data_IF_052448632692
#
_entry.id   IF_052448632692
#
_cell.length_a   1.000
_cell.length_b   1.000
_cell.length_c   1.000
_cell.angle_alpha   90.00
_cell.angle_beta   90.00
_cell.angle_gamma   90.00
#
_symmetry.space_group_name_H-M   'P 1'
#
loop_
_entity.id
_entity.type
_entity.pdbx_description
1 polymer ?
#
# COMPACT_ATOMS: atom_id res chain seq x y z
N UNK A 1 8.04 -23.33 10.65
CA UNK A 1 6.92 -23.27 11.22
C UNK A 1 6.35 -21.88 11.67
N UNK A 2 5.13 -21.60 11.41
CA UNK A 2 4.61 -19.73 11.10
C UNK A 2 5.66 -19.50 12.45
N UNK A 3 6.13 -18.09 12.51
CA UNK A 3 7.16 -17.90 13.41
C UNK A 3 5.93 -16.12 14.21
N UNK A 4 5.53 -16.48 15.50
CA UNK A 4 4.54 -15.59 15.42
C UNK A 4 5.57 -14.43 16.17
N UNK A 5 5.50 -12.80 16.13
CA UNK A 5 6.09 -11.98 16.91
C UNK A 5 4.80 -11.42 17.70
N UNK A 6 6.12 -10.75 18.71
CA UNK A 6 5.30 -10.44 19.65
C UNK A 6 6.76 -9.05 20.22
N UNK A 7 5.93 -7.79 21.17
CA UNK A 7 6.62 -6.94 21.30
C UNK A 7 8.16 -7.18 21.68
N UNK A 8 8.31 -8.20 22.44
CA UNK A 8 9.81 -8.90 22.80
C UNK A 8 10.25 -10.27 23.13
N UNK A 9 9.64 -10.53 22.52
CA UNK A 9 9.90 -12.49 21.81
C UNK A 9 9.09 -12.73 20.76
N UNK A 10 9.78 -13.85 20.40
CA UNK A 10 9.55 -14.39 19.13
C UNK A 10 9.25 -16.18 19.51
N UNK A 11 8.08 -16.52 19.23
CA UNK A 11 8.06 -17.85 19.44
C UNK A 11 7.29 -18.81 17.59
N UNK A 12 7.54 -20.26 17.95
CA UNK A 12 6.77 -20.95 16.80
C UNK A 12 5.45 -21.53 17.41
N UNK A 13 4.51 -20.86 16.84
CA UNK A 13 2.76 -21.03 16.99
C UNK A 13 2.91 -22.20 16.35
N UNK A 14 2.25 -23.29 16.58
CA UNK A 14 1.87 -24.16 16.14
C UNK A 14 0.54 -24.20 15.21
N UNK A 15 0.81 -24.33 13.89
CA UNK A 15 -0.86 -23.98 13.24
C UNK A 15 -2.34 -24.80 13.95
N UNK A 16 -2.33 -25.41 14.97
CA UNK A 16 -3.89 -25.51 15.55
C UNK A 16 -4.37 -24.73 16.60
N UNK A 17 -3.18 -23.63 16.84
CA UNK A 17 -3.51 -22.64 17.92
C UNK A 17 -4.46 -21.81 17.38
N UNK A 18 -5.21 -20.86 17.95
CA UNK A 18 -6.21 -20.08 17.17
C UNK A 18 -5.21 -18.72 18.38
N UNK A 19 -5.05 -17.99 17.31
CA UNK A 19 -4.60 -16.21 18.10
C UNK A 19 -5.67 -15.50 19.08
N UNK A 20 -5.56 -15.53 20.09
CA UNK A 20 -6.79 -15.04 21.00
C UNK A 20 -5.94 -13.72 21.96
N UNK A 21 -4.50 -13.02 21.43
CA UNK A 21 -4.17 -12.32 22.12
C UNK A 21 -4.71 -10.85 22.08
N UNK A 22 -4.85 -10.15 23.34
CA UNK A 22 -5.36 -8.90 23.67
C UNK A 22 -3.93 -8.10 24.13
N UNK A 23 -4.13 -6.94 23.68
CA UNK A 23 -3.19 -6.02 24.31
C UNK A 23 -3.99 -4.79 24.83
N UNK A 24 -3.80 -4.75 26.02
CA UNK A 24 -4.43 -3.58 27.26
C UNK A 24 -2.88 -2.47 27.57
N UNK A 25 -3.57 -1.27 27.31
CA UNK A 25 -3.26 0.20 27.55
C UNK A 25 -3.81 0.70 28.53
N UNK A 26 -2.88 1.27 29.23
CA UNK A 26 -3.62 1.72 31.08
C UNK A 26 -2.85 3.05 31.14
N UNK A 27 -3.49 4.35 31.14
CA UNK A 27 -2.87 5.45 31.33
C UNK A 27 -1.82 5.53 32.90
N UNK A 28 -2.62 4.90 34.14
CA UNK A 28 -2.46 4.88 35.36
C UNK A 28 -1.77 3.77 35.84
N UNK A 29 -0.29 3.91 36.55
CA UNK A 29 0.33 3.05 37.53
C UNK A 29 -0.15 2.71 38.89
N UNK A 30 -1.42 3.33 38.98
CA UNK A 30 -1.85 2.66 40.65
C UNK A 30 -3.26 2.25 40.50
N UNK A 31 -3.48 1.87 39.03
CA UNK A 31 -5.28 0.97 38.79
C UNK A 31 -6.50 1.77 38.62
N UNK A 32 -6.54 2.68 38.70
CA UNK A 32 -7.86 3.93 38.71
C UNK A 32 -7.75 4.68 37.01
N UNK A 33 -7.66 4.15 35.74
CA UNK A 33 -7.13 4.44 34.60
C UNK A 33 -8.50 5.18 34.17
N UNK A 34 -8.54 6.38 34.35
CA UNK A 34 -9.71 6.86 33.41
C UNK A 34 -10.29 6.22 31.66
N UNK A 35 -9.03 5.66 31.14
CA UNK A 35 -9.34 5.47 30.12
C UNK A 35 -8.23 4.10 29.95
N UNK A 36 -8.94 2.88 28.56
CA UNK A 36 -8.23 2.24 28.86
C UNK A 36 -8.46 1.82 27.30
N UNK A 37 -7.38 1.60 26.71
CA UNK A 37 -7.06 1.12 25.21
C UNK A 37 -6.85 -0.60 24.94
N UNK A 38 -7.86 -1.07 24.25
CA UNK A 38 -7.44 -2.63 23.65
C UNK A 38 -7.42 -2.77 22.64
N UNK A 39 -6.84 -3.36 22.26
CA UNK A 39 -6.34 -4.12 20.79
C UNK A 39 -6.95 -5.44 20.64
N UNK A 40 -7.76 -6.10 19.84
CA UNK A 40 -7.99 -7.85 19.96
C UNK A 40 -8.32 -7.82 18.48
N UNK A 41 -8.31 -9.23 17.97
CA UNK A 41 -8.91 -9.99 16.54
C UNK A 41 -10.07 -10.61 17.01
N UNK A 42 -10.61 -10.62 16.13
CA UNK A 42 -11.71 -11.69 15.72
C UNK A 42 -11.95 -12.27 14.26
N UNK A 43 -12.25 -13.85 14.20
CA UNK A 43 -12.32 -13.96 12.89
C UNK A 43 -13.61 -13.27 12.04
N UNK A 44 -14.02 -13.14 10.96
CA UNK A 44 -14.22 -12.84 9.94
C UNK A 44 -15.09 -13.91 8.91
N UNK A 45 -16.38 -14.30 8.26
CA UNK A 45 -16.90 -15.06 7.67
C UNK A 45 -16.21 -14.57 6.48
N UNK A 46 -16.42 -16.10 5.57
CA UNK A 46 -15.45 -15.86 3.92
C UNK A 46 -16.12 -14.48 3.45
N UNK A 47 -17.54 -14.22 3.44
CA UNK A 47 -18.23 -12.98 2.61
C UNK A 47 -18.49 -11.74 3.58
N UNK A 48 -18.57 -11.94 4.84
CA UNK A 48 -18.16 -10.62 5.50
C UNK A 48 -17.45 -9.57 4.76
N UNK A 49 -17.98 -8.20 4.94
CA UNK A 49 -17.12 -6.98 4.47
C UNK A 49 -16.70 -6.42 5.84
N UNK A 50 -16.59 -4.99 6.37
CA UNK A 50 -16.58 -4.51 7.53
C UNK A 50 -17.40 -4.07 8.18
N UNK A 51 -18.98 -3.73 7.23
CA UNK A 51 -20.01 -3.16 7.16
C UNK A 51 -20.39 -4.50 8.41
N UNK A 52 -20.62 -5.55 7.13
CA UNK A 52 -21.67 -6.65 7.41
C UNK A 52 -20.74 -7.24 8.90
N UNK A 53 -19.66 -7.33 9.26
CA UNK A 53 -19.22 -7.47 10.66
C UNK A 53 -19.32 -6.86 11.22
N UNK A 54 -19.16 -5.20 11.47
CA UNK A 54 -19.87 -4.63 12.81
C UNK A 54 -20.86 -4.28 13.15
N UNK A 55 -22.33 -4.81 12.11
CA UNK A 55 -23.39 -5.02 12.11
C UNK A 55 -23.67 -5.89 12.97
N UNK A 56 -23.26 -7.19 12.60
CA UNK A 56 -22.99 -8.64 12.96
C UNK A 56 -22.64 -8.52 14.90
N UNK A 57 -21.68 -7.89 14.90
CA UNK A 57 -20.68 -7.41 16.47
C UNK A 57 -21.97 -6.39 17.22
N UNK A 58 -22.78 -5.38 16.43
CA UNK A 58 -23.36 -4.87 17.31
C UNK A 58 -25.01 -5.60 17.91
N UNK A 59 -25.29 -6.44 16.84
CA UNK A 59 -26.45 -7.77 16.83
C UNK A 59 -25.62 -8.13 18.06
N UNK A 60 -24.43 -8.76 18.65
CA UNK A 60 -24.25 -9.83 18.69
C UNK A 60 -24.20 -9.04 21.00
N UNK A 61 -23.27 -7.77 20.56
CA UNK A 61 -23.32 -6.95 21.82
C UNK A 61 -24.51 -6.61 22.33
N UNK A 62 -25.70 -6.30 21.51
CA UNK A 62 -26.81 -5.89 21.93
C UNK A 62 -27.65 -7.59 23.01
N UNK A 63 -26.94 -8.71 22.39
CA UNK A 63 -27.56 -10.04 22.88
C UNK A 63 -26.90 -10.37 24.40
N UNK A 64 -25.40 -9.89 24.24
CA UNK A 64 -24.68 -10.13 24.99
C UNK A 64 -24.25 -9.27 26.51
N UNK A 65 -24.05 -7.95 26.42
CA UNK A 65 -24.02 -7.13 27.29
C UNK A 65 -25.53 -6.31 27.57
N UNK A 66 -25.46 -6.40 29.24
CA UNK A 66 -26.11 -6.15 29.89
C UNK A 66 -26.45 -4.09 29.55
N UNK A 67 -27.65 -3.92 29.42
CA UNK A 67 -28.21 -2.63 29.58
C UNK A 67 -27.56 -2.29 27.81
N UNK A 68 -26.90 -2.70 27.05
CA UNK A 68 -26.31 -2.49 26.20
C UNK A 68 -27.36 -1.06 25.15
N UNK A 69 -26.61 0.31 24.94
CA UNK A 69 -26.99 0.94 24.49
C UNK A 69 -26.30 1.80 23.23
N UNK A 70 -26.64 1.20 22.01
CA UNK A 70 -25.54 1.91 20.75
C UNK A 70 -25.97 3.32 20.58
N UNK A 71 -24.84 4.14 21.09
CA UNK A 71 -24.73 5.74 20.37
C UNK A 71 -24.61 5.87 19.36
N UNK A 72 -24.03 5.41 18.52
CA UNK A 72 -23.46 5.51 17.42
C UNK A 72 -22.75 4.53 16.57
N UNK A 73 -23.14 4.57 15.07
CA UNK A 73 -22.10 3.80 13.87
C UNK A 73 -21.76 4.36 12.83
N UNK A 74 -20.57 4.90 12.43
CA UNK A 74 -20.27 5.21 11.22
C UNK A 74 -19.75 5.12 10.82
N UNK A 75 -18.85 5.24 9.69
CA UNK A 75 -17.72 4.96 8.75
C UNK A 75 -16.61 5.93 8.95
N UNK A 76 -15.38 5.01 9.09
CA UNK A 76 -14.37 5.69 9.34
C UNK A 76 -13.18 5.39 8.74
N UNK A 77 -11.55 6.39 8.33
CA UNK A 77 -10.44 5.40 7.87
C UNK A 77 -9.75 4.99 8.74
N UNK A 78 -8.91 3.93 8.20
CA UNK A 78 -7.82 3.85 9.19
C UNK A 78 -6.59 3.37 8.14
N UNK A 79 -5.36 3.82 7.84
CA UNK A 79 -4.18 3.70 7.03
C UNK A 79 -4.74 3.33 5.94
N UNK A 80 -5.85 4.36 5.12
CA UNK A 80 -6.27 4.54 3.68
C UNK A 80 -7.31 2.77 3.80
N UNK A 81 -7.25 2.35 4.86
CA UNK A 81 -8.35 1.00 5.07
C UNK A 81 -9.75 1.82 5.49
N UNK A 82 -11.32 1.06 4.68
CA UNK A 82 -12.44 1.36 5.38
C UNK A 82 -12.68 0.55 6.83
N UNK A 83 -13.11 1.79 7.25
CA UNK A 83 -13.10 1.02 8.82
C UNK A 83 -14.63 1.51 9.45
N UNK A 84 -15.19 0.88 10.39
CA UNK A 84 -16.36 1.09 11.32
C UNK A 84 -16.16 2.02 12.64
N UNK A 85 -16.24 2.77 13.00
CA UNK A 85 -16.61 3.29 14.44
C UNK A 85 -17.83 2.76 15.54
N UNK A 86 -17.51 2.64 16.25
CA UNK A 86 -18.92 2.42 17.06
C UNK A 86 -18.96 2.66 17.93
N UNK A 87 -19.55 3.57 18.65
CA UNK A 87 -20.00 4.09 19.82
C UNK A 87 -21.02 3.35 20.71
N UNK A 88 -20.75 3.37 21.59
CA UNK A 88 -21.62 2.26 22.66
C UNK A 88 -21.94 2.32 24.42
N UNK A 89 -22.41 1.76 25.26
CA UNK A 89 -22.58 2.17 26.71
C UNK A 89 -22.87 0.49 26.87
N UNK A 90 -22.45 0.27 28.13
CA UNK A 90 -23.24 -1.12 28.65
C UNK A 90 -22.82 -1.00 30.12
N UNK A 91 -23.58 -2.14 30.90
CA UNK A 91 -23.38 -1.75 32.65
C UNK A 91 -22.45 -3.44 32.77
N UNK A 92 -20.95 -3.15 33.27
CA UNK A 92 -20.17 -4.15 33.65
C UNK A 92 -20.33 -4.71 35.55
N UNK A 93 -20.40 -5.42 35.93
CA UNK A 93 -20.08 -5.44 37.58
C UNK A 93 -21.07 -4.10 38.30
N UNK A 94 -22.66 -3.87 37.68
CA UNK A 94 -23.13 -2.42 38.31
C UNK A 94 -22.50 -1.53 37.86
N UNK A 95 -21.02 -1.07 37.42
CA UNK A 95 -20.47 0.15 36.87
C UNK A 95 -21.26 0.46 35.28
N UNK A 96 -21.54 1.41 34.63
CA UNK A 96 -21.63 1.76 33.20
C UNK A 96 -20.48 2.11 33.17
N UNK A 97 -20.38 1.44 31.62
CA UNK A 97 -19.24 1.57 30.79
C UNK A 97 -19.46 2.09 29.91
N UNK A 98 -18.34 3.62 29.02
CA UNK A 98 -18.33 4.10 27.80
C UNK A 98 -17.69 3.58 26.67
N UNK A 99 -17.76 2.92 25.55
CA UNK A 99 -16.88 2.41 24.96
C UNK A 99 -16.54 2.89 23.39
N UNK A 100 -15.70 3.13 22.73
CA UNK A 100 -15.35 3.42 21.63
C UNK A 100 -14.57 2.47 20.57
N UNK A 101 -15.14 1.55 19.93
CA UNK A 101 -14.80 1.03 19.15
C UNK A 101 -14.72 1.12 17.72
N UNK A 102 -13.07 1.03 16.90
CA UNK A 102 -13.01 1.00 15.84
C UNK A 102 -12.42 -0.36 15.38
N UNK A 103 -13.19 -0.67 14.32
CA UNK A 103 -13.14 -2.28 13.61
C UNK A 103 -12.68 -1.88 11.81
N UNK A 104 -11.72 -2.71 11.69
CA UNK A 104 -10.75 -2.61 10.68
C UNK A 104 -10.47 -4.04 9.73
N UNK A 105 -10.62 -4.32 8.73
CA UNK A 105 -10.25 -5.42 8.31
C UNK A 105 -8.88 -5.80 7.98
N UNK A 106 -8.07 -6.90 8.72
CA UNK A 106 -6.76 -7.52 8.58
C UNK A 106 -6.32 -7.27 6.86
N UNK A 107 -5.74 -6.10 6.06
CA UNK A 107 -4.97 -6.61 4.85
C UNK A 107 -3.82 -7.55 4.54
N UNK A 108 -3.32 -8.13 5.92
CA UNK A 108 -2.81 -9.76 5.88
C UNK A 108 -3.40 -11.03 4.70
N UNK A 109 -3.27 -11.13 4.16
CA UNK A 109 -3.27 -12.79 3.18
C UNK A 109 -3.48 -14.23 4.74
N UNK A 110 -4.64 -14.29 4.74
CA UNK A 110 -4.60 -15.16 6.31
C UNK A 110 -5.82 -15.93 5.84
N UNK A 111 -5.56 -17.37 6.12
CA UNK A 111 -6.77 -18.64 5.92
C UNK A 111 -8.17 -18.25 6.06
N UNK A 112 -8.26 -17.30 7.28
CA UNK A 112 -9.10 -16.94 7.95
C UNK A 112 -9.31 -15.37 7.55
N UNK A 113 -10.49 -14.64 7.35
CA UNK A 113 -9.98 -13.22 7.30
C UNK A 113 -10.31 -12.67 8.85
N UNK A 114 -9.33 -11.78 9.10
CA UNK A 114 -9.70 -11.25 10.60
C UNK A 114 -10.04 -9.68 10.87
N UNK A 115 -10.48 -9.16 11.57
CA UNK A 115 -11.35 -8.03 11.92
C UNK A 115 -10.24 -7.50 13.09
N UNK A 116 -9.85 -6.51 13.12
CA UNK A 116 -9.09 -6.01 13.80
C UNK A 116 -9.95 -4.81 14.68
N UNK A 117 -9.58 -5.17 16.30
CA UNK A 117 -10.69 -3.74 16.92
C UNK A 117 -9.93 -2.85 17.79
N UNK A 118 -9.77 -1.80 17.99
CA UNK A 118 -9.13 -0.69 19.05
C UNK A 118 -10.23 -0.24 19.44
N UNK A 119 -10.08 -0.54 21.09
CA UNK A 119 -11.32 -0.39 22.05
C UNK A 119 -10.93 0.50 23.06
N UNK A 120 -11.72 1.87 22.97
CA UNK A 120 -11.49 2.49 24.04
C UNK A 120 -12.47 2.62 25.22
N UNK A 121 -12.23 2.49 26.61
CA UNK A 121 -12.98 2.12 27.45
C UNK A 121 -13.29 3.45 28.55
N UNK A 122 -14.26 3.94 28.87
CA UNK A 122 -13.77 4.97 30.09
C UNK A 122 -15.30 4.16 31.06
N UNK A 123 -14.94 4.72 32.53
CA UNK A 123 -16.14 4.18 33.44
C UNK A 123 -17.01 5.60 33.98
N UNK A 124 -16.87 6.91 32.49
CA UNK A 124 -17.50 8.12 32.55
C UNK A 124 -17.52 8.29 30.92
N UNK A 125 -18.52 9.11 30.99
CA UNK A 125 -18.68 9.73 29.20
C UNK A 125 -17.01 9.84 28.91
N UNK A 126 -16.58 10.15 27.54
CA UNK A 126 -15.22 10.35 27.08
C UNK A 126 -15.56 12.19 27.12
N UNK A 127 -14.19 12.62 27.22
CA UNK A 127 -14.07 14.11 27.73
C UNK A 127 -13.49 14.33 26.55
N UNK A 128 -13.25 15.72 25.95
CA UNK A 128 -12.77 15.81 24.84
C UNK A 128 -11.18 15.47 24.84
N UNK A 129 -10.64 15.25 26.05
CA UNK A 129 -9.09 14.54 26.30
C UNK A 129 -8.79 13.69 26.34
N UNK A 130 -10.24 12.35 25.72
CA UNK A 130 -9.96 11.19 26.24
C UNK A 130 -10.92 10.39 24.27
N UNK A 131 -11.51 11.47 24.19
CA UNK A 131 -11.64 11.39 22.57
C UNK A 131 -10.72 11.81 21.86
N UNK A 132 -9.58 12.56 21.94
CA UNK A 132 -8.52 13.35 21.61
C UNK A 132 -7.03 12.10 21.38
N UNK A 133 -7.30 11.54 22.78
CA UNK A 133 -6.59 10.75 23.37
C UNK A 133 -6.43 9.02 22.22
N UNK A 134 -8.00 8.85 22.31
CA UNK A 134 -8.40 7.81 21.22
C UNK A 134 -8.25 7.95 19.57
N UNK A 135 -8.29 9.00 19.50
CA UNK A 135 -8.32 9.66 17.74
C UNK A 135 -6.88 9.51 17.55
N UNK A 136 -6.13 10.36 18.34
CA UNK A 136 -4.68 9.95 18.24
C UNK A 136 -4.00 8.36 17.69
N UNK A 137 -4.66 7.66 18.97
CA UNK A 137 -4.15 6.42 18.93
C UNK A 137 -4.55 5.68 17.54
N UNK A 138 -6.10 5.83 17.24
CA UNK A 138 -6.81 5.31 16.01
C UNK A 138 -5.88 5.56 14.93
N UNK A 139 -5.35 6.83 14.84
CA UNK A 139 -5.12 7.89 13.60
C UNK A 139 -3.48 7.02 13.31
N UNK A 140 -2.66 6.74 14.16
CA UNK A 140 -1.24 6.42 14.20
C UNK A 140 -0.89 5.00 13.81
N UNK A 141 -2.49 4.03 13.66
CA UNK A 141 -2.52 3.09 13.01
C UNK A 141 -1.65 2.94 11.88
N UNK A 142 -0.93 1.85 11.53
CA UNK A 142 -0.49 1.65 10.06
C UNK A 142 -0.50 -0.15 10.36
N UNK A 143 -1.34 -0.56 9.82
CA UNK A 143 -1.73 -1.87 9.01
C UNK A 143 -0.85 -2.63 8.31
N UNK A 144 -0.26 -3.87 8.70
CA UNK A 144 0.28 -5.10 8.53
C UNK A 144 0.02 -5.33 7.20
N UNK A 145 0.72 -5.18 6.23
CA UNK A 145 0.34 -5.57 4.55
C UNK A 145 1.01 -6.69 4.47
N UNK A 146 0.97 -7.71 3.27
CA UNK A 146 1.84 -8.59 2.81
C UNK A 146 3.47 -7.67 2.48
N UNK A 147 3.93 -8.33 2.87
CA UNK A 147 5.44 -8.04 2.07
C UNK A 147 5.34 -8.20 0.25
N UNK A 148 5.11 -7.33 -0.63
CA UNK A 148 4.87 -7.52 -1.77
C UNK A 148 6.28 -7.82 -1.91
N UNK A 149 6.49 -8.98 -2.78
CA UNK A 149 7.56 -9.48 -3.43
C UNK A 149 8.40 -8.48 -3.91
N UNK A 150 9.95 -8.59 -3.51
CA UNK A 150 10.83 -7.54 -3.72
C UNK A 150 11.16 -7.19 -5.33
N UNK A 151 10.86 -6.51 -6.00
CA UNK A 151 10.68 -6.28 -7.11
C UNK A 151 12.14 -6.81 -7.68
N UNK A 152 11.75 -7.63 -8.90
CA UNK A 152 13.59 -8.19 -9.61
C UNK A 152 13.34 -7.34 -10.70
N UNK A 153 14.50 -6.95 -10.96
CA UNK A 153 14.74 -6.15 -12.20
C UNK A 153 14.92 -7.30 -13.32
N UNK A 154 14.40 -7.31 -14.42
CA UNK A 154 14.53 -8.12 -15.37
C UNK A 154 14.99 -7.12 -16.25
N UNK A 155 15.99 -7.50 -17.24
CA UNK A 155 16.30 -7.35 -18.57
C UNK A 155 15.53 -7.81 -19.80
N UNK A 156 15.82 -6.71 -20.31
CA UNK A 156 14.39 -6.18 -21.84
C UNK A 156 15.31 -6.93 -22.94
N UNK A 157 14.99 -7.58 -23.68
CA UNK A 157 15.02 -8.19 -24.87
C UNK A 157 15.52 -7.03 -25.95
N UNK A 158 16.47 -7.30 -26.77
CA UNK A 158 16.86 -6.14 -28.11
C UNK A 158 15.43 -6.07 -29.19
N UNK A 159 14.69 -7.40 -28.99
CA UNK A 159 13.71 -7.57 -29.74
C UNK A 159 12.70 -7.21 -29.25
N UNK A 160 12.11 -6.77 -28.03
CA UNK A 160 11.06 -6.34 -27.27
C UNK A 160 10.48 -5.62 -28.04
N UNK A 161 8.67 -6.10 -28.18
CA UNK A 161 8.07 -5.27 -29.23
C UNK A 161 7.12 -4.24 -28.41
N UNK A 162 6.69 -2.98 -29.07
CA UNK A 162 6.64 -1.81 -28.11
C UNK A 162 6.79 -0.75 -28.17
N UNK A 163 6.67 0.30 -28.26
CA UNK A 163 7.10 1.47 -28.23
C UNK A 163 8.28 2.04 -27.16
N UNK A 164 9.32 2.75 -27.17
CA UNK A 164 10.15 3.21 -25.98
C UNK A 164 10.26 4.53 -26.08
N UNK A 165 10.57 5.48 -24.96
CA UNK A 165 10.33 6.85 -24.88
C UNK A 165 11.70 6.77 -24.32
N UNK A 166 12.22 7.68 -24.78
CA UNK A 166 13.94 8.21 -24.38
C UNK A 166 13.48 9.46 -24.25
N UNK A 167 13.35 10.48 -22.85
CA UNK A 167 13.52 11.52 -22.11
C UNK A 167 14.99 12.13 -22.34
N UNK A 168 15.73 13.29 -22.71
CA UNK A 168 16.92 13.58 -22.64
C UNK A 168 16.35 14.69 -21.66
N UNK A 169 16.97 15.01 -20.68
CA UNK A 169 17.02 15.88 -19.62
C UNK A 169 17.05 17.50 -19.49
N UNK A 170 18.67 17.60 -20.23
CA UNK A 170 18.95 18.93 -20.20
C UNK A 170 18.11 19.55 -21.80
N UNK A 171 18.03 19.32 -22.37
CA UNK A 171 17.31 19.76 -23.80
C UNK A 171 15.64 19.30 -23.57
N UNK A 172 15.31 18.78 -22.81
CA UNK A 172 13.61 18.66 -22.23
C UNK A 172 12.93 18.07 -23.76
N UNK A 173 13.70 17.29 -24.63
CA UNK A 173 13.07 16.55 -25.55
C UNK A 173 13.01 15.27 -25.53
N UNK A 174 11.61 14.49 -25.97
CA UNK A 174 11.50 13.26 -25.62
C UNK A 174 11.65 12.92 -27.22
N UNK A 175 11.30 11.74 -27.23
CA UNK A 175 11.94 10.85 -28.66
C UNK A 175 11.45 9.76 -28.47
N UNK A 176 10.21 9.09 -29.32
CA UNK A 176 9.41 8.16 -29.10
C UNK A 176 9.98 7.00 -30.33
N UNK A 177 9.86 5.95 -30.00
CA UNK A 177 10.83 5.29 -30.78
C UNK A 177 9.77 4.43 -31.14
N UNK A 178 9.51 3.30 -32.11
CA UNK A 178 8.51 2.34 -32.70
C UNK A 178 9.50 0.69 -32.09
N UNK A 179 10.45 1.11 -31.28
CA UNK A 179 10.71 -0.59 -30.85
C UNK A 179 12.08 -0.85 -30.02
N UNK A 180 12.41 -1.78 -29.43
CA UNK A 180 13.84 -1.52 -28.86
C UNK A 180 15.21 -1.78 -29.61
N UNK A 181 14.46 -2.68 -30.83
CA UNK A 181 15.64 -2.64 -32.26
C UNK A 181 16.02 -1.43 -32.80
N UNK A 182 14.85 -0.33 -32.43
CA UNK A 182 15.45 0.94 -33.44
C UNK A 182 16.45 1.83 -32.29
N UNK A 183 15.95 1.92 -31.15
CA UNK A 183 17.13 2.58 -29.93
C UNK A 183 18.26 1.77 -29.82
N UNK A 184 18.65 0.22 -30.36
CA UNK A 184 20.04 -0.34 -30.60
C UNK A 184 20.68 0.16 -31.57
N UNK A 185 20.43 0.79 -32.58
CA UNK A 185 20.83 1.39 -33.40
C UNK A 185 21.62 2.71 -33.17
N UNK A 186 21.24 3.37 -32.36
CA UNK A 186 21.50 4.96 -31.90
C UNK A 186 23.12 4.28 -30.63
N UNK A 187 24.12 5.38 -30.50
CA UNK A 187 25.26 5.02 -29.48
C UNK A 187 25.11 5.84 -28.11
N UNK A 188 24.41 4.74 -27.49
CA UNK A 188 23.63 5.13 -26.45
C UNK A 188 24.84 5.67 -25.46
N UNK A 189 25.90 5.71 -25.65
CA UNK A 189 27.41 6.13 -25.36
C UNK A 189 27.67 7.32 -24.84
N UNK A 190 26.75 8.22 -25.80
CA UNK A 190 26.03 10.00 -25.38
C UNK A 190 24.97 9.95 -24.67
N UNK A 191 24.30 8.53 -24.13
CA UNK A 191 23.62 8.95 -23.14
C UNK A 191 23.43 9.03 -21.66
N UNK A 192 24.40 8.43 -21.69
CA UNK A 192 24.80 8.26 -19.99
C UNK A 192 25.24 9.46 -19.35
N UNK A 193 24.24 9.83 -18.43
CA UNK A 193 23.62 10.64 -17.26
C UNK A 193 22.97 11.81 -17.32
N UNK A 194 22.15 11.90 -18.61
CA UNK A 194 20.95 12.85 -19.00
C UNK A 194 20.31 12.51 -19.39
N UNK A 195 19.56 11.50 -19.32
CA UNK A 195 18.73 10.78 -20.53
C UNK A 195 18.09 9.59 -19.37
N UNK A 196 16.24 9.56 -18.99
CA UNK A 196 15.79 8.56 -18.83
C UNK A 196 14.81 8.20 -19.83
N UNK A 197 14.78 6.59 -19.43
CA UNK A 197 14.05 5.22 -20.53
C UNK A 197 13.00 5.25 -20.10
N UNK A 198 11.95 4.76 -21.15
CA UNK A 198 10.21 4.38 -20.79
C UNK A 198 10.20 3.36 -21.44
N UNK A 199 9.31 2.31 -21.20
CA UNK A 199 9.07 1.03 -21.59
C UNK A 199 7.51 1.60 -22.55
N UNK A 200 6.45 1.15 -22.95
CA UNK A 200 5.66 1.33 -23.86
C UNK A 200 4.34 1.99 -22.40
N UNK A 201 4.57 1.59 -21.82
CA UNK A 201 3.41 1.70 -20.72
C UNK A 201 3.87 3.45 -20.04
N UNK A 202 4.75 3.99 -20.11
CA UNK A 202 5.74 4.69 -19.45
C UNK A 202 6.25 4.44 -18.52
N UNK A 203 7.06 3.27 -18.04
CA UNK A 203 7.24 2.49 -16.64
C UNK A 203 8.69 2.79 -16.76
N UNK A 204 9.28 3.48 -16.02
CA UNK A 204 11.32 3.81 -15.88
C UNK A 204 11.78 2.61 -16.35
N UNK A 205 12.57 3.07 -17.00
CA UNK A 205 13.83 1.62 -16.92
C UNK A 205 14.95 2.49 -17.12
N UNK A 206 16.02 1.55 -16.43
CA UNK A 206 17.44 1.69 -15.90
C UNK A 206 18.43 0.87 -17.14
N UNK A 207 19.29 2.19 -17.43
CA UNK A 207 20.54 1.35 -18.33
C UNK A 207 21.61 0.55 -17.36
N UNK A 208 22.01 -0.59 -17.19
CA UNK A 208 22.74 -1.05 -16.07
C UNK A 208 23.32 -2.33 -17.02
N UNK A 209 24.21 -2.99 -16.26
CA UNK A 209 25.44 -3.96 -17.21
C UNK A 209 24.53 -5.08 -17.77
N UNK A 210 24.59 -5.59 -19.25
CA UNK A 210 23.82 -6.69 -19.70
C UNK A 210 24.07 -7.91 -19.06
N UNK A 211 23.06 -9.15 -18.81
CA UNK A 211 23.30 -10.40 -18.96
C UNK A 211 24.57 -10.90 -19.60
N UNK A 212 25.39 -12.08 -19.15
CA UNK A 212 26.46 -12.34 -19.76
C UNK A 212 25.28 -13.02 -21.35
N UNK A 213 26.09 -13.16 -22.29
CA UNK A 213 25.34 -14.04 -23.65
C UNK A 213 23.73 -13.20 -23.99
N UNK A 214 23.60 -12.02 -23.51
CA UNK A 214 22.19 -11.14 -23.85
C UNK A 214 22.93 -10.11 -25.35
N UNK A 215 22.29 -10.08 -26.46
CA UNK A 215 22.26 -8.49 -26.89
C UNK A 215 22.59 -7.74 -25.98
N UNK A 216 23.68 -6.31 -26.53
CA UNK A 216 24.00 -5.62 -25.18
C UNK A 216 25.03 -4.20 -26.02
N UNK A 217 24.62 -2.94 -25.87
CA UNK A 217 25.18 -1.94 -26.23
C UNK A 217 26.86 -1.92 -25.86
N UNK A 218 28.10 -2.14 -26.57
CA UNK A 218 28.99 -1.51 -25.93
C UNK A 218 29.44 -0.52 -25.92
N UNK A 219 30.07 0.12 -24.44
CA UNK A 219 30.49 1.10 -24.25
C UNK A 219 31.99 0.92 -24.71
N UNK A 220 32.34 2.17 -25.78
CA UNK A 220 33.93 2.56 -25.80
C UNK A 220 34.97 1.72 -25.12
N UNK A 221 34.71 1.76 -23.75
CA UNK A 221 35.57 0.77 -22.87
C UNK A 221 35.14 -0.60 -22.57
N UNK A 222 34.73 -1.29 -23.59
CA UNK A 222 34.16 -2.78 -23.38
C UNK A 222 32.74 -3.51 -22.64
N UNK A 223 32.75 -2.11 -21.60
CA UNK A 223 31.53 -2.60 -21.11
C UNK A 223 30.15 -2.90 -21.49
N UNK A 224 29.51 -3.92 -21.31
CA UNK A 224 27.72 -4.42 -21.90
C UNK A 224 27.08 -3.77 -21.15
N UNK A 225 25.86 -3.35 -21.67
CA UNK A 225 24.91 -2.61 -21.58
C UNK A 225 23.51 -3.24 -22.14
N UNK A 226 22.40 -3.21 -21.07
CA UNK A 226 20.81 -3.64 -21.40
C UNK A 226 19.93 -2.63 -20.63
N UNK A 227 18.45 -2.12 -21.19
CA UNK A 227 17.86 -1.71 -20.36
C UNK A 227 16.82 -2.68 -19.34
N UNK A 228 16.68 -2.26 -17.86
CA UNK A 228 16.38 -3.30 -17.25
C UNK A 228 15.05 -2.63 -16.48
N UNK A 229 14.09 -3.13 -15.93
CA UNK A 229 12.65 -2.96 -15.61
C UNK A 229 13.06 -2.14 -14.08
N UNK A 230 12.63 -1.30 -13.69
CA UNK A 230 12.58 -0.52 -12.16
C UNK A 230 11.65 -0.70 -11.52
N UNK A 231 11.42 -0.88 -9.98
CA UNK A 231 10.36 -0.85 -9.24
C UNK A 231 9.63 0.59 -9.59
N UNK A 232 8.04 0.60 -10.04
CA UNK A 232 7.56 1.53 -11.04
C UNK A 232 6.95 2.94 -9.40
N UNK A 233 6.93 1.93 -8.52
CA UNK A 233 6.71 2.80 -6.93
C UNK A 233 7.99 3.46 -6.61
N UNK A 234 9.36 3.21 -7.35
CA UNK A 234 10.19 4.44 -6.89
C UNK A 234 10.85 5.38 -7.65
N UNK A 235 10.49 5.28 -8.80
CA UNK A 235 10.37 6.32 -10.00
C UNK A 235 9.07 6.91 -10.56
N UNK A 236 9.67 8.33 -11.13
CA UNK A 236 8.08 8.90 -11.14
C UNK A 236 8.21 8.08 -13.00
N UNK A 237 6.98 8.53 -13.28
CA UNK A 237 6.49 7.75 -14.63
C UNK A 237 6.65 8.59 -15.96
N UNK A 238 6.72 8.49 -17.08
CA UNK A 238 6.90 9.22 -18.06
C UNK A 238 5.38 10.03 -17.83
N UNK A 239 4.58 10.03 -17.41
CA UNK A 239 3.40 10.48 -17.25
C UNK A 239 3.11 11.71 -16.47
N UNK A 240 4.02 11.44 -15.64
CA UNK A 240 4.58 12.30 -14.40
C UNK A 240 5.10 13.34 -15.35
N UNK A 241 5.99 12.94 -16.12
CA UNK A 241 7.19 14.16 -16.61
C UNK A 241 7.14 14.70 -17.52
N UNK A 242 5.70 14.34 -18.53
CA UNK A 242 5.63 15.09 -19.49
C UNK A 242 5.35 17.04 -19.20
N UNK A 243 4.72 17.23 -18.26
CA UNK A 243 5.03 18.28 -17.53
C UNK A 243 6.45 19.37 -18.16
N UNK A 244 7.58 18.52 -18.31
CA UNK A 244 8.82 18.89 -18.08
C UNK A 244 9.19 18.81 -20.08
N UNK A 245 8.52 18.15 -20.58
CA UNK A 245 8.88 18.35 -21.90
C UNK A 245 8.36 19.36 -23.24
N UNK A 246 9.50 20.30 -23.89
CA UNK A 246 9.56 20.92 -24.70
C UNK A 246 9.15 20.76 -26.05
N UNK A 247 9.49 19.27 -26.64
CA UNK A 247 9.23 19.08 -27.59
C UNK A 247 9.70 17.20 -27.96
N UNK A 248 8.45 17.06 -28.99
CA UNK A 248 8.68 15.30 -28.92
C UNK A 248 8.80 15.22 -30.37
N UNK A 249 9.87 14.16 -30.53
CA UNK A 249 10.60 13.51 -31.85
C UNK A 249 10.13 12.46 -32.00
N UNK A 250 10.46 11.48 -33.31
CA UNK A 250 10.85 10.19 -33.43
C UNK A 250 9.26 9.67 -34.09
N UNK A 251 8.40 8.74 -34.03
CA UNK A 251 7.10 8.26 -34.86
C UNK A 251 6.05 9.17 -34.60
N UNK A 252 6.02 8.91 -36.06
CA UNK A 252 4.41 9.91 -36.74
C UNK A 252 3.55 8.98 -36.50
N UNK A 253 2.82 10.45 -35.48
CA UNK A 253 1.21 10.14 -34.77
C UNK A 253 1.79 10.59 -33.51
N UNK A 254 2.83 10.66 -33.10
CA UNK A 254 3.17 10.81 -32.03
C UNK A 254 3.87 11.91 -31.21
N UNK A 255 4.13 12.90 -32.06
CA UNK A 255 5.04 14.58 -32.32
C UNK A 255 4.24 15.48 -31.69
N UNK A 256 3.29 14.92 -30.66
CA UNK A 256 3.52 16.14 -29.57
C UNK A 256 3.11 15.67 -28.09
N UNK A 257 3.11 16.32 -26.82
CA UNK A 257 2.72 15.85 -25.64
C UNK A 257 1.62 15.30 -25.31
N UNK A 258 0.29 15.67 -26.17
CA UNK A 258 -1.37 15.46 -25.95
C UNK A 258 -1.29 14.07 -26.79
N UNK A 259 -0.33 13.82 -27.61
CA UNK A 259 -0.57 12.83 -28.76
C UNK A 259 0.04 11.16 -28.00
N UNK A 260 1.46 11.62 -26.86
CA UNK A 260 2.15 10.59 -26.13
C UNK A 260 1.13 10.29 -24.81
N UNK A 261 0.07 11.55 -24.51
CA UNK A 261 -0.63 11.72 -23.03
C UNK A 261 -1.76 10.37 -23.62
N UNK A 262 -2.33 10.80 -24.62
CA UNK A 262 -3.89 9.81 -25.15
C UNK A 262 -3.36 8.67 -25.14
N UNK A 263 -1.67 8.54 -26.02
CA UNK A 263 -1.34 6.63 -25.73
C UNK A 263 -1.64 6.58 -24.73
N UNK A 264 -0.59 7.02 -23.80
CA UNK A 264 -0.19 6.34 -22.47
C UNK A 264 -1.46 6.22 -21.83
N UNK A 265 -2.92 6.67 -22.04
CA UNK A 265 -4.04 6.68 -21.43
C UNK A 265 -4.40 5.45 -21.51
N UNK A 266 -4.79 5.12 -23.23
CA UNK A 266 -4.90 3.92 -23.83
C UNK A 266 -4.52 2.69 -23.16
N UNK A 267 -2.98 3.06 -23.00
CA UNK A 267 -2.79 1.35 -22.77
C UNK A 267 -2.42 0.95 -21.23
N UNK A 268 -2.78 1.94 -20.37
CA UNK A 268 -3.14 1.85 -18.81
C UNK A 268 -4.35 1.40 -18.98
N UNK A 269 -5.73 1.36 -19.97
CA UNK A 269 -6.67 0.83 -19.76
C UNK A 269 -6.86 -0.61 -20.34
N UNK A 270 -5.58 -0.71 -20.57
CA UNK A 270 -5.69 -2.30 -21.53
C UNK A 270 -4.52 -3.68 -20.68
N UNK A 271 -4.38 -3.52 -19.17
CA UNK A 271 -4.07 -3.97 -18.68
C UNK A 271 -4.50 -3.42 -16.98
#
# INVERSE_FOLDING_TARGET
MPEYQMNDAAIELPARFQDKTMHLFTVDAAGASGFTFVVSRAPMEPEDTVDTFAERLVKEMRKTLPRFELKRLEVREIDGETAREIDYQWVSDGTQLHQRQTVVMSPMPRKERVAISFIGTCPKAFTPEWSGEYDGLVSSVVLKRPDEPAFVPVPLAQDAAGVVFVLHDSSRTLYVLTGMAELYRHDVSEMFGDVAFFDAGGVPLALQAAPAGQPAWSAPDGRQFALWTLNPREHASLRERLGEVDSVKGMTGMQTVAAVQAYLTNVGNTH
#
